data_IF_574746558676
#
_entry.id   IF_574746558676
#
_cell.length_a   1.000
_cell.length_b   1.000
_cell.length_c   1.000
_cell.angle_alpha   90.00
_cell.angle_beta   90.00
_cell.angle_gamma   90.00
#
_symmetry.space_group_name_H-M   'P 1'
#
loop_
_entity.id
_entity.type
_entity.pdbx_description
1 polymer ?
#
# COMPACT_ATOMS: atom_id res chain seq x y z
N UNK A 1 3.45 -75.29 -13.41
CA UNK A 1 2.64 -73.93 -14.06
C UNK A 1 1.19 -74.33 -14.54
N UNK A 2 0.15 -73.83 -13.62
CA UNK A 2 -1.10 -73.97 -14.07
C UNK A 2 -1.58 -72.92 -14.55
N UNK A 3 -0.86 -71.68 -14.28
CA UNK A 3 -1.84 -70.57 -14.61
C UNK A 3 -1.79 -70.12 -15.37
N UNK A 4 -1.35 -70.74 -16.82
CA UNK A 4 -1.95 -70.69 -18.17
C UNK A 4 -3.07 -71.36 -18.95
N UNK A 5 -3.35 -72.74 -18.75
CA UNK A 5 -4.80 -73.52 -18.22
C UNK A 5 -5.77 -72.72 -18.74
N UNK A 6 -6.02 -71.60 -17.67
CA UNK A 6 -7.22 -71.31 -17.50
C UNK A 6 -7.27 -69.89 -18.17
N UNK A 7 -7.50 -69.54 -19.14
CA UNK A 7 -8.31 -68.62 -20.20
C UNK A 7 -9.24 -67.30 -18.97
N UNK A 8 -9.82 -67.84 -18.16
CA UNK A 8 -10.52 -66.76 -17.21
C UNK A 8 -9.12 -66.19 -16.17
N UNK A 9 -8.46 -67.15 -15.32
CA UNK A 9 -7.41 -66.73 -14.92
C UNK A 9 -6.62 -65.90 -15.31
N UNK A 10 -6.35 -65.85 -16.75
CA UNK A 10 -5.09 -64.81 -17.06
C UNK A 10 -5.67 -63.31 -17.71
N UNK A 11 -7.13 -63.75 -17.90
CA UNK A 11 -7.74 -62.69 -18.19
C UNK A 11 -7.89 -61.34 -16.91
N UNK A 12 -8.43 -62.13 -15.62
CA UNK A 12 -8.38 -61.44 -14.20
C UNK A 12 -7.17 -60.72 -14.12
N UNK A 13 -6.37 -61.49 -14.23
CA UNK A 13 -4.83 -60.93 -13.46
C UNK A 13 -4.18 -60.14 -14.17
N UNK A 14 -4.24 -60.04 -16.05
CA UNK A 14 -3.97 -58.80 -16.57
C UNK A 14 -4.81 -57.82 -16.52
N UNK A 15 -6.34 -58.13 -16.35
CA UNK A 15 -7.20 -56.83 -15.65
C UNK A 15 -6.96 -55.99 -14.45
N UNK A 16 -6.57 -57.09 -13.57
CA UNK A 16 -5.62 -56.45 -11.79
C UNK A 16 -4.53 -55.91 -12.35
N UNK A 17 -3.51 -56.05 -12.90
CA UNK A 17 -2.17 -55.04 -13.44
C UNK A 17 -2.56 -54.32 -14.35
N UNK A 18 -3.19 -54.45 -15.09
CA UNK A 18 -3.79 -52.93 -15.97
C UNK A 18 -4.19 -51.59 -15.01
N UNK A 19 -5.12 -52.63 -14.39
CA UNK A 19 -6.20 -51.94 -13.65
C UNK A 19 -5.06 -50.61 -12.08
N UNK A 20 -4.07 -51.70 -11.41
CA UNK A 20 -2.92 -51.33 -10.60
C UNK A 20 -1.98 -50.08 -11.24
N UNK A 21 -1.67 -50.58 -12.53
CA UNK A 21 -0.95 -49.82 -13.60
C UNK A 21 -1.43 -48.34 -13.63
N UNK A 22 -2.54 -48.18 -13.85
CA UNK A 22 -3.45 -47.13 -14.21
C UNK A 22 -3.51 -46.23 -13.06
N UNK A 23 -4.09 -47.22 -11.89
CA UNK A 23 -3.94 -46.33 -10.05
C UNK A 23 -2.14 -45.70 -10.36
N UNK A 24 -1.63 -46.24 -10.47
CA UNK A 24 0.06 -46.24 -10.39
C UNK A 24 0.40 -44.65 -11.12
N UNK A 25 -0.17 -44.59 -12.37
CA UNK A 25 -0.03 -43.94 -13.22
C UNK A 25 -0.69 -42.20 -12.90
N UNK A 26 -1.86 -42.46 -12.38
CA UNK A 26 -3.14 -41.51 -11.75
C UNK A 26 -2.20 -41.06 -10.51
N UNK A 27 -1.72 -41.48 -9.61
CA UNK A 27 -0.58 -41.40 -8.07
C UNK A 27 0.01 -40.24 -8.87
N UNK A 28 1.27 -40.23 -10.00
CA UNK A 28 1.49 -39.78 -9.89
C UNK A 28 2.01 -38.48 -10.59
N UNK A 29 0.64 -38.11 -10.71
CA UNK A 29 0.07 -36.35 -10.56
C UNK A 29 1.06 -35.48 -10.00
N UNK A 30 2.22 -35.25 -10.33
CA UNK A 30 3.23 -34.04 -9.16
C UNK A 30 3.76 -33.17 -10.34
N UNK A 31 2.69 -32.37 -11.07
CA UNK A 31 2.61 -31.49 -11.42
C UNK A 31 3.45 -30.49 -10.31
N UNK A 32 4.47 -30.80 -10.12
CA UNK A 32 5.22 -29.42 -8.92
C UNK A 32 4.92 -28.44 -9.58
N UNK A 33 4.14 -27.71 -9.46
CA UNK A 33 3.92 -26.34 -9.99
C UNK A 33 5.49 -25.23 -9.13
N UNK A 34 5.98 -25.01 -9.80
CA UNK A 34 7.41 -24.43 -8.76
C UNK A 34 6.38 -23.09 -7.92
N UNK A 35 6.49 -23.38 -6.46
CA UNK A 35 5.73 -22.05 -5.55
C UNK A 35 6.71 -21.24 -5.55
N UNK A 36 7.97 -20.84 -6.49
CA UNK A 36 8.36 -19.90 -6.83
C UNK A 36 8.38 -19.87 -8.43
N UNK A 37 7.40 -18.75 -8.84
CA UNK A 37 7.38 -18.48 -10.36
C UNK A 37 8.39 -17.32 -10.50
N UNK A 38 9.46 -17.21 -11.12
CA UNK A 38 10.39 -16.04 -11.48
C UNK A 38 9.25 -15.24 -12.34
N UNK A 39 8.29 -14.35 -11.84
CA UNK A 39 7.78 -13.60 -13.14
C UNK A 39 8.79 -12.65 -14.07
N UNK A 40 9.09 -13.03 -15.13
CA UNK A 40 9.24 -13.02 -16.30
C UNK A 40 9.03 -11.55 -16.19
N UNK A 41 9.98 -10.68 -16.33
CA UNK A 41 9.86 -8.93 -16.25
C UNK A 41 9.91 -8.50 -17.59
N UNK A 42 10.18 -9.76 -18.62
CA UNK A 42 10.25 -9.31 -20.32
C UNK A 42 9.15 -9.63 -20.39
N UNK A 43 8.03 -9.85 -20.27
CA UNK A 43 6.47 -9.06 -20.51
C UNK A 43 6.20 -7.65 -19.14
N UNK A 44 7.00 -6.61 -19.77
CA UNK A 44 6.59 -5.55 -18.66
C UNK A 44 4.88 -5.72 -19.10
N UNK A 45 4.50 -5.49 -17.61
CA UNK A 45 3.04 -5.35 -17.16
C UNK A 45 2.21 -4.12 -18.15
N UNK A 46 1.42 -3.84 -18.29
CA UNK A 46 0.87 -3.04 -18.59
C UNK A 46 0.75 -1.70 -17.44
N UNK A 47 1.20 -1.53 -16.16
CA UNK A 47 1.79 -0.67 -14.85
C UNK A 47 2.95 -0.38 -14.60
N UNK A 48 4.05 -1.20 -15.83
CA UNK A 48 5.11 -0.90 -15.72
C UNK A 48 5.53 0.26 -16.88
N UNK A 49 4.58 0.43 -17.98
CA UNK A 49 4.43 0.95 -19.01
C UNK A 49 3.65 2.80 -18.61
N UNK A 50 2.60 2.26 -18.10
CA UNK A 50 1.90 3.41 -16.75
C UNK A 50 3.05 4.36 -16.35
N UNK A 51 3.67 3.91 -15.74
CA UNK A 51 5.06 4.67 -14.91
C UNK A 51 5.92 5.01 -15.61
N UNK A 52 6.36 4.32 -16.62
CA UNK A 52 7.50 5.02 -17.45
C UNK A 52 6.67 6.32 -18.35
N UNK A 53 5.89 6.12 -18.02
CA UNK A 53 4.86 6.54 -19.34
C UNK A 53 4.79 8.69 -18.69
N UNK A 54 4.64 7.75 -17.05
CA UNK A 54 3.98 8.81 -16.28
C UNK A 54 5.00 9.74 -15.89
N UNK A 55 6.58 8.58 -15.86
CA UNK A 55 7.74 9.42 -15.56
C UNK A 55 8.34 10.47 -16.90
N UNK A 56 8.25 10.30 -18.12
CA UNK A 56 8.29 11.17 -19.47
C UNK A 56 7.28 12.09 -19.19
N UNK A 57 6.72 11.86 -18.72
CA UNK A 57 5.48 13.09 -18.70
C UNK A 57 5.86 14.31 -17.51
N UNK A 58 6.26 13.66 -16.48
CA UNK A 58 6.39 14.70 -14.95
C UNK A 58 7.92 15.21 -15.83
N UNK A 59 8.61 14.37 -16.72
CA UNK A 59 10.05 14.94 -16.82
C UNK A 59 9.89 16.02 -18.44
N UNK A 60 8.65 16.56 -18.47
CA UNK A 60 8.48 17.29 -19.43
C UNK A 60 8.38 18.54 -19.42
N UNK A 61 7.81 18.31 -17.51
CA UNK A 61 7.33 19.67 -16.94
C UNK A 61 8.10 20.40 -16.61
N UNK A 62 8.86 21.20 -17.25
CA UNK A 62 9.56 22.53 -17.15
C UNK A 62 8.83 24.05 -16.43
N UNK A 63 9.40 24.21 -15.35
CA UNK A 63 8.94 24.97 -14.63
C UNK A 63 9.40 26.32 -14.73
N UNK A 64 8.91 27.41 -15.81
CA UNK A 64 9.59 28.58 -16.56
C UNK A 64 9.26 29.67 -15.28
N UNK A 65 10.21 30.32 -14.54
CA UNK A 65 9.97 31.22 -13.88
C UNK A 65 9.48 32.71 -14.26
N UNK A 66 9.68 32.79 -16.08
CA UNK A 66 8.84 33.78 -16.69
C UNK A 66 7.36 34.48 -16.20
N UNK A 67 6.80 33.83 -15.44
CA UNK A 67 5.35 34.09 -15.10
C UNK A 67 5.83 35.54 -13.76
N UNK A 68 7.02 35.05 -13.06
CA UNK A 68 7.13 36.33 -11.98
C UNK A 68 7.79 37.21 -12.78
N UNK A 69 7.98 37.45 -14.21
CA UNK A 69 8.03 38.83 -14.89
C UNK A 69 7.28 39.35 -15.86
N UNK A 70 5.94 38.72 -15.65
CA UNK A 70 4.93 39.00 -16.29
C UNK A 70 4.49 40.50 -15.60
N UNK A 71 3.86 41.56 -16.76
CA UNK A 71 3.24 42.52 -16.17
C UNK A 71 2.11 42.12 -15.41
N UNK A 72 1.00 41.33 -15.68
CA UNK A 72 0.09 41.07 -14.62
C UNK A 72 0.51 40.37 -13.43
N UNK A 73 1.69 39.83 -12.88
CA UNK A 73 2.24 38.89 -12.20
C UNK A 73 2.92 40.10 -10.86
N UNK A 74 3.50 41.15 -11.72
CA UNK A 74 4.25 42.09 -11.33
C UNK A 74 3.26 43.28 -10.58
N UNK A 75 1.81 43.50 -11.13
CA UNK A 75 1.22 44.07 -10.83
C UNK A 75 0.25 43.95 -9.57
N UNK A 76 0.26 42.53 -8.75
CA UNK A 76 -0.21 41.98 -8.24
C UNK A 76 -0.22 43.09 -6.73
N UNK A 77 -1.14 43.33 -5.66
CA UNK A 77 -0.84 43.79 -4.68
C UNK A 77 -1.39 42.79 -3.98
N UNK A 78 -0.26 43.09 -2.52
CA UNK A 78 -0.37 41.86 -1.18
C UNK A 78 -1.70 42.51 -0.77
N UNK A 79 -2.95 41.65 -0.63
CA UNK A 79 -3.81 42.98 0.44
C UNK A 79 -3.81 41.57 1.63
N UNK A 80 -2.54 41.25 2.57
CA UNK A 80 -2.15 40.75 3.36
C UNK A 80 -2.47 41.89 4.63
N UNK A 81 -2.77 41.78 5.65
CA UNK A 81 -2.94 42.32 6.58
C UNK A 81 -1.96 42.05 7.95
N UNK A 82 -1.08 43.09 8.53
CA UNK A 82 0.09 43.35 9.62
C UNK A 82 -0.82 42.42 10.59
N UNK A 83 -0.30 41.59 11.11
CA UNK A 83 -0.82 40.53 12.20
C UNK A 83 0.20 41.34 13.42
N UNK A 84 -1.08 41.68 14.07
CA UNK A 84 0.08 42.18 15.57
C UNK A 84 -0.17 41.26 16.58
N UNK A 85 1.11 40.99 17.09
CA UNK A 85 1.57 40.12 18.13
C UNK A 85 0.65 40.03 19.19
N UNK A 86 0.17 39.45 19.65
CA UNK A 86 -1.03 39.05 20.94
C UNK A 86 -0.20 38.77 22.01
N UNK A 87 -0.19 39.48 23.12
CA UNK A 87 0.14 38.79 24.24
C UNK A 87 0.07 37.28 24.72
N UNK A 88 0.84 36.63 24.98
CA UNK A 88 0.60 35.19 25.42
C UNK A 88 0.21 35.24 26.31
N UNK A 89 -1.25 34.40 26.13
CA UNK A 89 -1.97 34.15 27.36
C UNK A 89 -1.47 33.43 28.94
N UNK A 90 -2.72 33.31 29.42
CA UNK A 90 -2.04 32.51 30.95
C UNK A 90 -1.74 30.85 30.97
N UNK A 91 -0.55 31.19 31.41
CA UNK A 91 0.20 29.94 31.51
C UNK A 91 -1.32 28.54 31.69
N UNK A 92 -1.86 28.69 32.75
CA UNK A 92 -3.39 27.69 32.77
C UNK A 92 -4.21 28.50 32.29
N UNK A 93 -5.23 29.04 31.76
CA UNK A 93 -6.64 29.30 30.99
C UNK A 93 -7.93 29.10 32.34
N UNK A 94 -7.65 28.29 33.18
CA UNK A 94 -8.62 27.72 33.93
C UNK A 94 -7.99 27.85 34.93
N UNK A 95 -7.27 28.71 35.77
CA UNK A 95 -6.87 28.45 36.96
C UNK A 95 -7.51 29.81 38.05
N UNK A 96 -8.04 29.62 38.77
CA UNK A 96 -8.85 30.92 39.69
C UNK A 96 -8.39 32.07 39.70
N UNK A 97 -8.92 33.08 39.70
CA UNK A 97 -8.75 34.35 39.55
C UNK A 97 -7.97 34.85 40.83
N UNK A 98 -7.17 35.59 41.15
CA UNK A 98 -6.79 35.87 42.11
C UNK A 98 -8.13 37.19 43.15
N UNK A 99 -8.62 36.62 44.20
CA UNK A 99 -9.27 37.13 44.69
C UNK A 99 -8.19 38.57 45.64
N UNK A 100 -8.01 39.87 45.37
CA UNK A 100 -7.41 40.28 46.11
C UNK A 100 -8.31 40.64 47.19
N UNK A 101 -8.12 39.51 48.46
CA UNK A 101 -8.60 40.06 50.07
C UNK A 101 -8.30 41.16 50.18
N UNK A 102 -9.18 42.52 49.77
CA UNK A 102 -8.57 44.21 50.58
C UNK A 102 -9.02 43.36 52.17
N UNK A 103 -7.72 43.37 52.95
CA UNK A 103 -7.84 43.41 53.88
C UNK A 103 -8.41 44.19 55.42
N UNK A 104 -9.39 43.94 55.06
CA UNK A 104 -11.04 44.72 56.20
C UNK A 104 -10.05 44.36 57.80
N UNK A 105 -9.26 44.61 58.17
CA UNK A 105 -8.94 44.49 59.72
C UNK A 105 -9.57 45.44 60.77
N UNK A 106 -10.97 44.92 60.95
CA UNK A 106 -12.14 45.56 61.80
C UNK A 106 -11.28 45.03 63.02
N UNK A 107 -10.05 45.45 63.52
CA UNK A 107 -10.15 45.86 64.94
C UNK A 107 -11.23 46.59 65.88
N UNK A 108 -12.43 45.85 66.76
CA UNK A 108 -13.30 46.45 67.62
C UNK A 108 -13.24 45.89 68.82
N UNK A 109 -13.19 46.47 69.66
CA UNK A 109 -13.09 45.93 71.27
C UNK A 109 -14.76 45.69 71.44
#
# INVERSE_FOLDING_TARGET
MALFQNKTLMLVIGSVLVAGAAWYLFLRDTTSAPLLQTQDLTAASEADKEVVETLLQLRAITLSGTIFTDPAFTSLKDTGIQIVPEPVGRPNPFAPLPITATSTSATRR
#
